data_IF_377743224932
#
_entry.id   IF_377743224932
#
_cell.length_a   1.000
_cell.length_b   1.000
_cell.length_c   1.000
_cell.angle_alpha   90.00
_cell.angle_beta   90.00
_cell.angle_gamma   90.00
#
_symmetry.space_group_name_H-M   'P 1'
#
loop_
_entity.id
_entity.type
_entity.pdbx_description
1 polymer ?
#
# COMPACT_ATOMS: atom_id res chain seq x y z
N UNK A 1 -30.23 29.12 -5.21
CA UNK A 1 -30.17 28.91 -3.37
C UNK A 1 -29.92 27.05 -4.12
N UNK A 2 -29.48 26.28 -4.27
CA UNK A 2 -29.10 24.56 -5.41
C UNK A 2 -29.07 23.74 -3.80
N UNK A 3 -29.33 23.22 -4.04
CA UNK A 3 -30.31 21.69 -2.84
C UNK A 3 -29.33 20.91 -2.46
N UNK A 4 -27.91 20.71 -1.67
CA UNK A 4 -27.10 19.67 -1.22
C UNK A 4 -27.61 18.77 -0.63
N UNK A 5 -27.64 17.33 -1.51
CA UNK A 5 -28.30 15.95 -0.68
C UNK A 5 -28.03 15.82 0.16
N UNK A 6 -28.66 15.34 1.71
CA UNK A 6 -28.51 15.23 2.48
C UNK A 6 -27.63 13.87 3.64
N UNK A 7 -27.15 13.11 2.43
CA UNK A 7 -27.02 11.76 3.39
C UNK A 7 -25.33 11.31 3.75
N UNK A 8 -24.63 12.35 3.44
CA UNK A 8 -23.11 12.10 3.98
C UNK A 8 -22.51 13.06 4.62
N UNK A 9 -23.14 14.57 4.32
CA UNK A 9 -21.92 15.67 5.07
C UNK A 9 -21.59 15.53 6.68
N UNK A 10 -22.72 14.71 7.45
CA UNK A 10 -22.71 15.00 8.77
C UNK A 10 -23.27 13.39 9.61
N UNK A 11 -22.59 12.39 8.66
CA UNK A 11 -22.51 11.18 9.24
C UNK A 11 -21.98 10.88 10.14
N UNK A 12 -21.67 10.37 11.86
CA UNK A 12 -20.74 10.34 12.57
C UNK A 12 -20.14 9.08 12.38
N UNK A 13 -20.76 8.13 11.79
CA UNK A 13 -20.24 6.87 11.57
C UNK A 13 -18.87 7.47 10.18
N UNK A 14 -19.54 7.85 9.23
CA UNK A 14 -18.55 8.11 8.53
C UNK A 14 -17.06 9.45 9.32
N UNK A 15 -17.27 9.90 9.92
CA UNK A 15 -15.90 10.80 10.80
C UNK A 15 -15.14 9.36 10.96
N UNK A 16 -16.00 8.57 12.14
CA UNK A 16 -15.31 7.31 12.80
C UNK A 16 -14.29 6.47 11.63
N UNK A 17 -14.95 6.18 10.75
CA UNK A 17 -14.17 5.69 9.28
C UNK A 17 -13.28 6.33 8.79
N UNK A 18 -13.16 7.76 8.83
CA UNK A 18 -12.23 8.40 7.87
C UNK A 18 -11.16 8.52 8.97
N UNK A 19 -11.46 8.91 10.64
CA UNK A 19 -10.47 8.88 11.62
C UNK A 19 -9.59 7.67 11.95
N UNK A 20 -10.16 6.33 11.29
CA UNK A 20 -9.29 5.01 11.32
C UNK A 20 -8.48 5.08 10.43
N UNK A 21 -8.43 5.52 9.26
CA UNK A 21 -7.88 5.89 8.12
C UNK A 21 -6.82 6.78 7.74
N UNK A 22 -7.14 7.80 9.00
CA UNK A 22 -5.81 8.88 8.94
C UNK A 22 -5.22 8.27 9.86
N UNK A 23 -3.64 7.57 9.55
CA UNK A 23 -2.57 7.38 10.35
C UNK A 23 -2.17 8.89 10.87
N UNK A 24 -2.17 8.84 12.42
CA UNK A 24 -2.01 10.09 12.65
C UNK A 24 -0.23 10.38 13.12
N UNK A 25 0.82 9.06 12.71
CA UNK A 25 1.97 9.45 12.73
C UNK A 25 2.82 10.12 11.31
N UNK A 26 2.10 9.36 10.21
CA UNK A 26 2.59 9.33 8.88
C UNK A 26 1.71 11.07 8.86
N UNK A 27 0.56 11.26 9.22
CA UNK A 27 -0.05 12.32 8.06
C UNK A 27 0.63 13.61 9.30
N UNK A 28 0.67 13.48 10.36
CA UNK A 28 1.03 14.76 11.08
C UNK A 28 2.69 14.87 10.50
N UNK A 29 3.57 13.69 9.88
CA UNK A 29 4.44 14.13 9.42
C UNK A 29 4.93 15.27 7.58
N UNK A 30 3.46 14.90 7.06
CA UNK A 30 3.41 15.39 5.95
C UNK A 30 2.62 16.62 6.10
N UNK A 31 2.31 16.99 7.34
CA UNK A 31 1.58 18.54 7.76
C UNK A 31 2.68 19.33 8.20
N UNK A 32 3.50 19.97 7.75
CA UNK A 32 4.45 21.16 7.84
C UNK A 32 3.63 22.16 8.67
N UNK A 33 4.47 22.32 9.88
CA UNK A 33 3.70 23.59 11.13
C UNK A 33 3.21 23.01 11.66
N UNK A 34 2.62 21.97 11.71
CA UNK A 34 1.61 21.44 12.67
C UNK A 34 2.33 21.30 14.03
N UNK A 35 2.33 21.60 14.90
CA UNK A 35 3.62 21.11 16.38
C UNK A 35 3.77 19.53 16.35
N UNK A 36 4.67 19.25 16.58
CA UNK A 36 5.02 17.41 16.06
C UNK A 36 4.27 16.87 17.65
N UNK A 37 4.51 15.32 17.26
CA UNK A 37 3.79 14.53 18.39
C UNK A 37 2.46 15.28 19.05
N UNK A 38 2.11 16.77 19.22
CA UNK A 38 1.12 16.91 20.19
C UNK A 38 -0.27 17.26 19.91
N UNK A 39 -0.46 17.35 18.52
CA UNK A 39 -1.59 17.59 17.46
C UNK A 39 -2.60 16.28 17.89
N UNK A 40 -3.93 16.41 18.20
CA UNK A 40 -4.72 15.89 18.28
C UNK A 40 -5.41 14.85 17.00
N UNK A 41 -5.81 13.69 16.93
CA UNK A 41 -6.38 12.91 15.66
C UNK A 41 -7.04 13.92 15.14
N UNK A 42 -8.42 14.34 16.15
CA UNK A 42 -9.49 15.42 15.39
C UNK A 42 -9.49 15.87 14.85
N UNK A 43 -8.08 16.81 14.89
CA UNK A 43 -7.44 17.68 14.11
C UNK A 43 -6.98 17.02 12.93
N UNK A 44 -5.99 16.81 12.78
CA UNK A 44 -5.71 16.42 11.77
C UNK A 44 -7.08 15.54 10.25
N UNK A 45 -7.33 15.13 11.29
CA UNK A 45 -8.76 14.18 10.66
C UNK A 45 -9.38 15.40 9.71
N UNK A 46 -9.75 16.45 10.52
CA UNK A 46 -10.23 17.86 10.37
C UNK A 46 -9.73 18.50 9.18
N UNK A 47 -7.69 18.78 9.06
CA UNK A 47 -7.20 19.21 8.16
C UNK A 47 -7.39 18.33 6.72
N UNK A 48 -7.15 16.89 7.13
CA UNK A 48 -7.31 15.91 5.81
C UNK A 48 -8.65 16.24 5.02
N UNK A 49 -9.27 16.48 5.75
CA UNK A 49 -11.12 16.79 4.89
C UNK A 49 -11.13 17.85 4.52
N UNK A 50 -10.41 19.35 5.10
CA UNK A 50 -10.83 20.84 4.82
C UNK A 50 -9.57 20.76 3.83
N UNK A 51 -8.57 20.23 4.05
CA UNK A 51 -7.43 20.59 2.86
C UNK A 51 -6.07 20.27 2.32
N UNK A 52 -5.73 19.14 3.25
CA UNK A 52 -5.22 17.57 2.41
C UNK A 52 -5.58 17.19 1.44
N UNK A 53 -6.26 16.40 1.75
CA UNK A 53 -7.06 15.81 0.28
C UNK A 53 -6.78 17.08 -0.96
N UNK A 54 -7.09 17.99 -1.39
CA UNK A 54 -6.93 18.89 -2.26
C UNK A 54 -5.35 19.45 -2.50
N UNK A 55 -4.93 19.08 -1.36
CA UNK A 55 -2.99 19.41 -1.76
C UNK A 55 -2.53 18.19 -1.96
N UNK A 56 -3.28 17.02 -2.32
CA UNK A 56 -2.99 15.63 -2.67
C UNK A 56 -2.13 15.03 -1.34
N UNK A 57 -1.87 15.17 -0.20
CA UNK A 57 -1.25 14.86 0.86
C UNK A 57 -2.38 13.05 0.85
N UNK A 58 -1.39 12.24 1.62
CA UNK A 58 -1.62 11.02 1.88
C UNK A 58 -2.18 10.90 3.30
N UNK A 59 -3.73 10.42 3.34
CA UNK A 59 -3.59 10.18 4.90
C UNK A 59 -3.50 9.06 5.73
N UNK A 60 -2.61 7.95 4.94
CA UNK A 60 -2.02 6.55 5.21
C UNK A 60 -1.43 6.39 4.40
N UNK A 61 -0.49 5.65 4.54
CA UNK A 61 0.78 5.06 3.18
C UNK A 61 0.01 4.45 2.46
N UNK A 62 -0.99 3.76 2.24
CA UNK A 62 -1.73 2.79 1.13
C UNK A 62 -2.87 3.48 0.79
N UNK A 63 -3.14 5.02 0.70
CA UNK A 63 -4.33 5.89 -0.38
C UNK A 63 -3.62 7.09 -0.84
N UNK A 64 -3.44 6.77 -1.73
CA UNK A 64 -2.79 8.06 -2.89
C UNK A 64 -4.02 8.96 -3.25
N UNK A 65 -4.33 9.96 -2.83
CA UNK A 65 -5.34 10.75 -2.85
C UNK A 65 -5.06 11.47 -4.89
N UNK A 66 -4.08 11.83 -5.59
CA UNK A 66 -4.00 12.16 -6.87
C UNK A 66 -4.03 10.97 -7.49
N UNK A 67 -3.33 9.53 -7.19
CA UNK A 67 -3.49 8.37 -8.03
C UNK A 67 -5.21 8.12 -8.19
N UNK A 68 -5.77 8.19 -7.09
CA UNK A 68 -7.15 7.62 -6.69
C UNK A 68 -8.43 8.85 -7.67
N UNK A 69 -8.13 9.71 -7.64
CA UNK A 69 -8.84 10.95 -8.21
C UNK A 69 -8.74 10.79 -9.36
N UNK A 70 -7.54 10.18 -10.41
CA UNK A 70 -6.91 10.39 -11.43
C UNK A 70 -8.13 8.94 -12.45
N UNK A 71 -8.22 7.74 -11.73
CA UNK A 71 -9.33 7.13 -12.33
C UNK A 71 -10.68 7.05 -12.15
N UNK A 72 -10.98 8.26 -11.55
CA UNK A 72 -12.28 8.97 -11.86
C UNK A 72 -12.65 9.54 -13.17
N UNK A 73 -14.31 9.42 -13.74
CA UNK A 73 -14.17 10.00 -14.85
C UNK A 73 -14.70 11.59 -14.79
N UNK A 74 -14.55 12.12 -13.52
CA UNK A 74 -14.57 13.34 -13.47
C UNK A 74 -14.49 13.22 -12.62
N UNK A 75 -14.48 15.02 -11.72
CA UNK A 75 -14.27 16.17 -10.75
C UNK A 75 -15.06 15.54 -9.37
N UNK A 76 -15.07 15.14 -8.16
CA UNK A 76 -15.26 14.42 -6.98
C UNK A 76 -16.22 16.02 -6.95
N UNK A 77 -17.33 15.73 -6.46
CA UNK A 77 -18.57 16.79 -5.66
C UNK A 77 -17.42 17.79 -4.62
N UNK A 78 -17.53 19.28 -5.11
CA UNK A 78 -16.99 20.18 -3.75
C UNK A 78 -16.68 19.57 -2.22
N UNK A 79 -15.48 19.36 -1.92
CA UNK A 79 -15.50 19.16 -0.25
C UNK A 79 -15.91 17.81 -0.41
N UNK A 80 -15.70 16.80 -1.11
CA UNK A 80 -15.67 15.79 -1.25
C UNK A 80 -14.04 15.03 -1.44
N UNK A 81 -13.39 14.26 -0.71
CA UNK A 81 -12.09 13.37 -0.58
C UNK A 81 -12.11 12.55 -1.45
N UNK A 82 -10.78 12.13 -2.05
CA UNK A 82 -11.51 10.61 -2.82
C UNK A 82 -11.27 9.89 -1.80
N UNK A 83 -11.08 9.57 -0.73
CA UNK A 83 -11.09 8.71 0.76
C UNK A 83 -12.22 8.46 0.83
N UNK A 84 -12.84 9.79 0.66
CA UNK A 84 -14.23 9.22 1.25
C UNK A 84 -15.34 8.82 -0.13
N UNK A 85 -14.91 9.23 -1.61
CA UNK A 85 -15.16 8.72 -2.31
C UNK A 85 -14.98 7.07 -2.50
N UNK A 86 -14.25 6.66 -2.17
CA UNK A 86 -14.06 5.10 -1.89
C UNK A 86 -14.33 4.75 -0.62
N UNK A 87 -14.87 4.52 0.41
CA UNK A 87 -15.45 4.57 0.99
C UNK A 87 -17.00 4.08 0.93
N UNK A 88 -17.39 5.05 0.14
CA UNK A 88 -18.63 4.82 -0.41
C UNK A 88 -19.30 4.42 -2.06
N UNK A 89 -18.18 4.34 -2.45
CA UNK A 89 -18.85 4.17 -3.57
C UNK A 89 -17.18 3.07 -4.63
N UNK A 90 -15.63 4.21 -4.53
CA UNK A 90 -14.63 3.47 -5.19
C UNK A 90 -14.19 2.31 -5.20
N UNK A 91 -14.58 1.58 -3.54
CA UNK A 91 -14.46 -0.11 -2.96
C UNK A 91 -15.36 -0.53 -3.96
N UNK A 92 -16.34 -0.13 -4.22
CA UNK A 92 -17.46 -1.10 -4.64
C UNK A 92 -17.46 -1.60 -6.00
N UNK A 93 -16.77 -0.42 -6.81
CA UNK A 93 -16.36 -0.06 -8.30
C UNK A 93 -15.06 -0.93 -8.94
N UNK A 94 -14.49 -1.18 -7.49
CA UNK A 94 -13.12 -1.69 -7.96
C UNK A 94 -12.01 -0.71 -8.38
N UNK A 95 -12.25 0.30 -7.87
CA UNK A 95 -10.97 1.33 -7.78
C UNK A 95 -9.89 1.33 -7.02
N UNK A 96 -8.64 1.70 -7.37
CA UNK A 96 -7.85 1.15 -6.41
C UNK A 96 -7.39 1.89 -5.66
N UNK A 97 -7.10 2.19 -4.69
CA UNK A 97 -6.84 3.50 -3.68
C UNK A 97 -5.42 4.00 -3.14
N UNK A 98 -4.70 3.25 -4.26
CA UNK A 98 -3.00 3.21 -4.55
C UNK A 98 -2.20 2.50 -5.44
N UNK A 99 -1.29 2.74 -6.27
CA UNK A 99 -0.75 1.69 -6.84
C UNK A 99 -0.11 0.56 -6.62
N UNK A 100 -0.25 0.48 -5.33
CA UNK A 100 0.54 -0.76 -4.41
C UNK A 100 -0.74 -1.45 -3.93
N UNK A 101 -1.72 -1.07 -4.54
CA UNK A 101 -3.19 -1.69 -3.93
C UNK A 101 -3.93 -2.01 -4.37
N UNK A 102 -4.45 -3.60 -4.95
CA UNK A 102 -5.67 -3.47 -5.83
C UNK A 102 -6.70 -3.98 -4.80
N UNK A 103 -7.80 -3.55 -5.24
CA UNK A 103 -9.27 -3.48 -4.14
C UNK A 103 -9.77 -4.73 -4.98
N UNK A 104 -9.90 -5.20 -6.24
CA UNK A 104 -10.51 -6.45 -6.48
C UNK A 104 -9.52 -7.53 -6.24
N UNK A 105 -8.09 -7.95 -6.29
CA UNK A 105 -7.36 -8.43 -5.70
C UNK A 105 -7.59 -9.03 -4.25
N UNK A 106 -7.92 -7.96 -3.65
CA UNK A 106 -8.12 -7.91 -1.85
C UNK A 106 -9.29 -8.57 -1.82
N UNK A 107 -10.51 -8.05 -2.30
CA UNK A 107 -11.77 -8.62 -2.59
C UNK A 107 -11.55 -10.47 -2.75
N UNK A 108 -11.01 -11.00 -3.77
CA UNK A 108 -10.90 -12.44 -4.25
C UNK A 108 -10.12 -12.85 -2.88
N UNK A 109 -9.35 -12.52 -2.61
CA UNK A 109 -8.26 -13.49 -0.66
C UNK A 109 -9.11 -12.86 0.14
N UNK A 110 -9.81 -12.14 0.12
CA UNK A 110 -10.68 -11.62 1.51
C UNK A 110 -12.00 -11.78 1.06
N UNK A 111 -13.07 -12.23 0.98
CA UNK A 111 -14.66 -12.45 0.32
C UNK A 111 -14.85 -11.94 1.10
N UNK A 112 -15.08 -12.47 2.68
CA UNK A 112 -15.62 -11.77 3.91
C UNK A 112 -15.71 -10.70 3.99
N UNK A 113 -14.51 -9.78 3.86
CA UNK A 113 -14.62 -8.53 3.82
C UNK A 113 -16.08 -7.50 3.92
N UNK A 114 -16.52 -8.24 3.00
CA UNK A 114 -18.17 -7.06 2.70
C UNK A 114 -19.08 -7.86 3.89
N UNK A 115 -18.99 -9.05 4.80
CA UNK A 115 -19.63 -9.11 5.90
C UNK A 115 -19.38 -8.91 7.02
N UNK A 116 -18.28 -7.36 7.10
CA UNK A 116 -18.20 -6.60 8.13
C UNK A 116 -18.48 -5.73 7.81
N UNK A 117 -18.80 -5.16 6.05
CA UNK A 117 -19.36 -3.90 6.26
C UNK A 117 -18.07 -2.77 6.38
N UNK A 118 -16.91 -3.53 6.22
CA UNK A 118 -15.73 -2.73 5.17
C UNK A 118 -15.24 -3.06 4.31
N UNK A 119 -14.67 -1.29 3.74
CA UNK A 119 -14.10 -1.44 2.73
C UNK A 119 -13.19 -2.43 2.76
N UNK A 120 -11.91 -2.80 1.92
CA UNK A 120 -10.75 -3.30 1.21
C UNK A 120 -9.78 -2.60 2.07
N UNK A 121 -9.68 -1.47 1.82
CA UNK A 121 -8.74 -0.44 2.50
C UNK A 121 -8.77 -0.62 4.49
N UNK A 122 -10.60 -0.26 4.67
CA UNK A 122 -10.60 -0.14 6.51
C UNK A 122 -10.02 -1.77 6.89
N UNK A 123 -10.31 -2.61 6.00
CA UNK A 123 -10.03 -4.32 6.50
C UNK A 123 -8.42 -4.44 6.99
N UNK A 124 -7.76 -3.84 5.57
CA UNK A 124 -6.42 -3.94 5.53
C UNK A 124 -5.56 -3.17 6.45
N UNK A 125 -6.10 -1.71 6.80
CA UNK A 125 -5.61 -0.89 7.93
C UNK A 125 -6.03 -1.45 8.98
N UNK A 126 -6.55 -1.76 9.39
CA UNK A 126 -7.49 -2.87 10.76
C UNK A 126 -6.06 -3.93 11.08
N UNK A 127 -6.33 -5.15 9.72
CA UNK A 127 -5.93 -6.24 10.25
C UNK A 127 -4.24 -6.02 9.89
N UNK A 128 -3.34 -5.71 9.09
CA UNK A 128 -2.43 -5.53 8.53
C UNK A 128 -1.25 -4.48 9.19
N UNK A 129 -2.19 -3.33 9.97
CA UNK A 129 -1.12 -2.80 10.51
C UNK A 129 -0.87 -3.57 11.91
N UNK A 130 -1.99 -4.68 12.43
CA UNK A 130 -1.92 -5.01 13.66
C UNK A 130 -1.10 -6.50 13.44
N UNK A 131 -0.93 -7.42 12.00
CA UNK A 131 0.05 -8.42 11.96
C UNK A 131 1.11 -7.84 11.20
N UNK A 132 1.74 -6.76 11.37
CA UNK A 132 3.22 -7.00 10.80
C UNK A 132 3.35 -6.86 9.16
N UNK A 133 2.03 -6.46 8.50
CA UNK A 133 1.91 -6.85 7.00
C UNK A 133 1.69 -7.91 6.57
N UNK A 134 1.73 -8.70 7.12
CA UNK A 134 1.84 -10.68 6.68
C UNK A 134 1.22 -10.53 5.63
N UNK A 135 0.25 -10.34 4.89
CA UNK A 135 -0.50 -10.47 3.70
C UNK A 135 -0.02 -9.39 2.61
N UNK A 136 0.90 -9.20 2.22
CA UNK A 136 0.98 -7.96 0.56
C UNK A 136 -0.20 -8.63 -0.35
N UNK A 137 -0.34 -8.22 -0.61
CA UNK A 137 -1.25 -8.14 -2.19
C UNK A 137 -0.46 -7.98 -3.42
N UNK A 138 0.77 -9.07 -3.39
CA UNK A 138 1.95 -8.59 -4.12
C UNK A 138 2.06 -9.39 -5.80
N UNK A 139 0.89 -9.89 -6.09
CA UNK A 139 0.50 -10.41 -7.40
C UNK A 139 0.32 -9.20 -8.32
N UNK A 140 0.40 -7.95 -8.21
CA UNK A 140 0.33 -6.81 -8.79
C UNK A 140 1.29 -6.48 -10.31
N UNK A 141 0.48 -6.75 -11.51
CA UNK A 141 1.41 -6.66 -12.85
C UNK A 141 2.65 -5.09 -12.72
N UNK A 142 3.74 -5.76 -13.06
CA UNK A 142 4.97 -4.04 -13.04
C UNK A 142 5.24 -3.52 -11.76
N UNK A 143 5.00 -4.51 -10.45
CA UNK A 143 5.24 -4.34 -9.31
C UNK A 143 6.39 -3.57 -8.96
N UNK A 144 7.11 -3.79 -10.01
CA UNK A 144 8.87 -2.50 -9.89
C UNK A 144 8.34 -1.01 -10.01
N UNK A 145 8.23 -1.14 -11.39
CA UNK A 145 7.38 0.61 -11.30
C UNK A 145 6.26 0.93 -10.87
N UNK A 146 5.06 0.22 -10.27
CA UNK A 146 4.66 0.82 -9.04
C UNK A 146 5.18 1.43 -7.89
N UNK A 147 6.24 0.42 -7.57
CA UNK A 147 6.88 0.85 -6.43
C UNK A 147 7.82 2.50 -6.51
N UNK A 148 8.60 2.26 -7.81
CA UNK A 148 9.27 3.12 -8.10
C UNK A 148 8.35 4.43 -8.43
N UNK A 149 7.02 4.31 -8.63
CA UNK A 149 5.94 5.50 -8.83
C UNK A 149 5.67 5.82 -7.72
N UNK A 150 5.58 5.34 -6.13
CA UNK A 150 5.03 5.31 -5.00
C UNK A 150 6.35 6.71 -4.29
N UNK A 151 7.53 5.56 -4.44
CA UNK A 151 8.56 6.29 -3.86
C UNK A 151 9.11 7.14 -4.62
N UNK A 152 8.75 7.59 -5.55
CA UNK A 152 8.89 9.19 -6.25
C UNK A 152 8.04 10.14 -5.68
N UNK A 153 6.51 9.85 -5.65
CA UNK A 153 5.75 10.82 -4.91
C UNK A 153 5.76 11.14 -3.17
N UNK A 154 6.35 9.73 -2.94
CA UNK A 154 6.52 9.83 -1.22
C UNK A 154 7.74 8.81 -1.06
N UNK A 155 8.97 9.18 -1.19
CA UNK A 155 10.18 8.80 -0.82
C UNK A 155 10.41 7.87 0.36
N UNK A 156 9.60 8.66 1.63
CA UNK A 156 9.66 7.95 2.87
C UNK A 156 8.46 7.02 2.82
N UNK A 157 7.87 6.72 2.23
CA UNK A 157 6.51 5.60 1.96
C UNK A 157 6.60 3.98 2.98
N UNK A 158 6.47 4.04 4.17
CA UNK A 158 6.88 2.96 4.70
C UNK A 158 5.87 1.71 4.30
N UNK A 159 4.77 1.45 3.72
CA UNK A 159 4.41 0.55 2.75
C UNK A 159 5.45 0.22 1.64
N UNK A 160 5.40 0.98 0.86
CA UNK A 160 6.49 0.55 -0.25
C UNK A 160 7.73 0.23 -0.07
N UNK A 161 8.40 0.92 0.66
CA UNK A 161 10.04 0.66 1.84
C UNK A 161 9.73 -0.80 2.43
N UNK A 162 8.55 -1.10 2.58
CA UNK A 162 8.27 -2.55 3.12
C UNK A 162 7.93 -3.51 1.84
N UNK A 163 7.20 -3.59 1.25
CA UNK A 163 7.21 -4.08 -0.48
C UNK A 163 8.23 -4.67 -0.80
N UNK A 164 9.10 -3.62 -1.45
CA UNK A 164 10.16 -3.74 -1.93
C UNK A 164 11.10 -4.80 -1.08
N UNK A 165 11.22 -3.99 0.63
CA UNK A 165 11.92 -5.40 1.23
C UNK A 165 11.77 -6.89 1.22
N UNK A 166 10.16 -7.10 0.90
CA UNK A 166 9.75 -8.27 0.90
C UNK A 166 10.12 -9.01 -0.50
N UNK A 167 9.88 -8.02 -1.23
CA UNK A 167 10.26 -8.50 -2.31
C UNK A 167 11.63 -8.97 -3.13
N UNK A 168 13.09 -8.43 -2.40
CA UNK A 168 14.19 -8.55 -2.33
C UNK A 168 14.62 -9.51 -1.09
N UNK A 169 13.64 -9.59 -0.37
CA UNK A 169 14.31 -10.85 0.47
C UNK A 169 13.38 -11.93 0.14
N UNK A 170 12.18 -12.27 -0.86
CA UNK A 170 11.89 -13.58 -1.51
C UNK A 170 13.09 -13.92 -2.64
N UNK A 171 13.56 -12.92 -3.08
CA UNK A 171 14.57 -13.11 -4.55
C UNK A 171 15.87 -13.65 -3.72
N UNK A 172 16.28 -13.17 -2.42
CA UNK A 172 17.47 -13.62 -1.81
C UNK A 172 17.28 -15.01 -1.25
N UNK A 173 16.01 -15.30 -0.76
CA UNK A 173 15.55 -17.09 -0.80
C UNK A 173 16.03 -17.61 -1.59
N UNK A 174 15.22 -17.24 -2.99
CA UNK A 174 14.89 -18.04 -4.41
C UNK A 174 16.03 -18.47 -4.49
N UNK A 175 17.22 -17.46 -4.69
CA UNK A 175 18.72 -17.14 -5.28
C UNK A 175 19.45 -18.49 -4.32
N UNK A 176 19.25 -18.14 -3.09
CA UNK A 176 20.01 -18.90 -1.87
C UNK A 176 18.79 -20.73 -2.45
N UNK A 177 17.67 -20.89 -2.21
CA UNK A 177 17.48 -22.34 -2.79
C UNK A 177 18.22 -22.45 -4.04
N UNK A 178 18.38 -21.97 -5.27
CA UNK A 178 18.81 -22.25 -6.35
C UNK A 178 20.17 -22.52 -6.32
N UNK A 179 21.10 -21.96 -5.51
CA UNK A 179 22.38 -22.18 -5.27
C UNK A 179 22.60 -23.50 -4.70
N UNK A 180 21.94 -23.56 -3.55
CA UNK A 180 21.81 -25.12 -3.04
C UNK A 180 21.38 -26.15 -4.03
N UNK A 181 20.43 -25.95 -4.77
CA UNK A 181 20.30 -26.90 -5.58
C UNK A 181 21.43 -27.06 -6.71
N UNK A 182 21.93 -26.14 -7.17
CA UNK A 182 22.71 -26.46 -8.03
C UNK A 182 24.12 -26.70 -7.33
N UNK A 183 24.67 -26.43 -6.57
CA UNK A 183 25.32 -26.95 -5.37
C UNK A 183 25.49 -28.41 -5.10
N UNK A 184 24.36 -29.00 -4.35
CA UNK A 184 24.26 -30.51 -4.47
C UNK A 184 24.41 -31.22 -6.31
N UNK A 185 23.61 -30.56 -6.56
CA UNK A 185 23.13 -31.23 -7.86
C UNK A 185 24.80 -31.71 -8.63
N UNK A 186 25.63 -30.68 -8.70
CA UNK A 186 27.23 -30.65 -8.82
C UNK A 186 27.93 -31.49 -7.99
N UNK A 187 27.60 -31.48 -6.63
CA UNK A 187 28.28 -32.43 -6.01
C UNK A 187 27.97 -33.93 -6.27
N UNK A 188 26.66 -34.34 -6.20
CA UNK A 188 26.00 -35.45 -6.80
C UNK A 188 26.56 -36.18 -8.23
N UNK A 189 27.11 -34.85 -9.56
CA UNK A 189 27.60 -35.39 -10.41
C UNK A 189 28.78 -35.75 -10.56
N UNK A 190 29.43 -35.41 -9.19
CA UNK A 190 31.05 -35.99 -9.32
C UNK A 190 31.70 -34.53 -10.13
N UNK A 191 31.56 -33.76 -10.26
CA UNK A 191 31.98 -32.15 -11.23
C UNK A 191 32.65 -31.70 -9.66
N UNK A 192 33.61 -31.91 -9.15
CA UNK A 192 34.33 -31.57 -8.17
C UNK A 192 35.82 -32.06 -8.13
N UNK A 193 36.43 -31.47 -8.83
CA UNK A 193 37.73 -31.05 -9.03
C UNK A 193 38.60 -29.62 -8.17
N UNK A 194 37.25 -28.35 -8.42
CA UNK A 194 37.42 -27.05 -7.63
C UNK A 194 36.43 -26.79 -6.63
N UNK A 195 36.19 -26.49 -5.72
CA UNK A 195 35.19 -26.21 -4.48
C UNK A 195 34.27 -25.60 -5.15
N UNK A 196 32.96 -25.82 -5.88
CA UNK A 196 32.33 -24.19 -5.96
C UNK A 196 31.62 -23.38 -4.48
N UNK A 197 32.73 -22.76 -4.67
CA UNK A 197 31.66 -22.22 -3.87
C UNK A 197 30.19 -21.19 -3.74
N UNK A 198 29.60 -21.58 -2.72
CA UNK A 198 28.24 -21.00 -2.41
C UNK A 198 28.22 -19.29 -2.83
N UNK A 199 28.98 -18.71 -2.25
CA UNK A 199 29.29 -17.27 -2.49
C UNK A 199 29.60 -16.47 -3.89
N UNK A 200 30.03 -17.35 -4.78
CA UNK A 200 29.96 -17.05 -6.15
C UNK A 200 29.42 -17.31 -6.72
N UNK A 201 28.48 -18.07 -6.58
CA UNK A 201 27.21 -18.79 -7.14
C UNK A 201 25.94 -17.60 -6.86
N UNK A 202 26.11 -17.33 -5.33
CA UNK A 202 25.28 -16.45 -5.17
C UNK A 202 25.11 -14.99 -6.57
N UNK A 203 26.27 -14.86 -5.77
CA UNK A 203 26.86 -13.61 -6.92
C UNK A 203 26.67 -13.29 -8.16
N UNK A 204 26.78 -14.64 -8.78
CA UNK A 204 26.28 -14.47 -10.49
C UNK A 204 25.05 -14.96 -10.66
N UNK A 205 23.91 -15.35 -9.96
CA UNK A 205 22.30 -15.43 -9.90
C UNK A 205 21.80 -13.69 -9.40
N UNK A 206 22.81 -13.02 -8.31
CA UNK A 206 22.28 -11.46 -8.00
C UNK A 206 22.62 -10.70 -9.06
N UNK A 207 23.63 -10.96 -10.33
CA UNK A 207 24.23 -10.15 -11.20
C UNK A 207 23.14 -10.37 -13.06
N UNK A 208 23.10 -12.02 -12.72
CA UNK A 208 22.66 -12.14 -14.40
C UNK A 208 21.45 -13.14 -14.35
N UNK A 209 20.50 -12.88 -13.34
CA UNK A 209 19.11 -13.75 -13.04
C UNK A 209 19.23 -14.83 -13.14
N UNK A 210 18.30 -15.45 -12.81
CA UNK A 210 18.02 -16.84 -12.36
C UNK A 210 17.73 -17.65 -13.46
N UNK A 211 17.90 -17.40 -14.49
CA UNK A 211 17.46 -18.04 -16.34
C UNK A 211 18.17 -19.64 -15.83
#
# INVERSE_FOLDING_TARGET
MMNRGPKFAADPARITRIEHLVDKAYYAAKVAGVGGAAVDKSELVAHYLTQGADLGLWPNPVFDEGFYRAQLPGPLPPGMTGLEHYLVEGAASGLDPSPLFSTTFYLSEYPDTATYGMTPLEHFVRWTMRQGWRSLPNDLPDLKDRIERVLRDDPGNPYALLVIDRVFQARITRIEHLVDKAYYAAKVAGVGGAAVDKSELVAHYLTQGAD
#
